data_IF_826307654645
#
_entry.id   IF_826307654645
#
_cell.length_a   1.000
_cell.length_b   1.000
_cell.length_c   1.000
_cell.angle_alpha   90.00
_cell.angle_beta   90.00
_cell.angle_gamma   90.00
#
_symmetry.space_group_name_H-M   'P 1'
#
loop_
_entity.id
_entity.type
_entity.pdbx_description
1 polymer ?
#
# COMPACT_ATOMS: atom_id res chain seq x y z
N UNK A 1 -6.07 -0.57 21.27
CA UNK A 1 -5.11 -1.38 20.99
C UNK A 1 -5.28 -2.24 19.76
N UNK A 2 -4.18 -2.75 19.32
CA UNK A 2 -3.87 -3.60 17.82
C UNK A 2 -3.77 -4.61 18.07
N UNK A 3 -4.23 -5.58 17.99
CA UNK A 3 -4.23 -7.16 17.82
C UNK A 3 -3.61 -8.08 17.02
N UNK A 4 -2.57 -9.15 17.14
CA UNK A 4 -1.51 -10.08 15.85
C UNK A 4 -2.56 -10.83 15.53
N UNK A 5 -2.71 -11.21 14.23
CA UNK A 5 -3.59 -11.77 13.62
C UNK A 5 -2.58 -12.94 12.45
N UNK A 6 -3.09 -13.75 12.77
CA UNK A 6 -2.31 -15.21 11.51
C UNK A 6 -3.17 -15.49 10.70
N UNK A 7 -2.40 -15.06 9.52
CA UNK A 7 -3.07 -15.27 8.40
C UNK A 7 -2.15 -16.07 7.41
N UNK A 8 -2.98 -17.23 6.60
CA UNK A 8 -2.50 -18.02 5.98
C UNK A 8 -1.98 -17.56 4.74
N UNK A 9 -0.85 -17.98 3.78
CA UNK A 9 -0.86 -17.12 2.51
C UNK A 9 -1.29 -18.34 1.47
N UNK A 10 -1.60 -17.73 0.57
CA UNK A 10 -1.38 -19.16 -0.68
C UNK A 10 -0.50 -19.99 -1.17
N UNK A 11 0.93 -19.47 -0.72
CA UNK A 11 2.29 -20.26 -0.65
C UNK A 11 2.12 -21.25 0.74
N UNK A 12 0.92 -21.43 1.38
CA UNK A 12 0.93 -21.97 2.67
C UNK A 12 2.00 -21.86 4.21
N UNK A 13 2.68 -20.00 3.87
CA UNK A 13 3.33 -19.57 4.78
C UNK A 13 2.28 -18.93 5.69
N UNK A 14 2.24 -18.64 6.84
CA UNK A 14 2.33 -18.16 7.91
C UNK A 14 2.43 -16.39 7.64
N UNK A 15 1.80 -15.26 8.05
CA UNK A 15 2.16 -14.08 8.08
C UNK A 15 1.41 -13.76 9.46
N UNK A 16 2.08 -13.11 10.23
CA UNK A 16 1.47 -11.77 10.99
C UNK A 16 0.61 -10.75 10.22
N UNK A 17 -0.62 -10.26 10.61
CA UNK A 17 -1.38 -9.15 10.55
C UNK A 17 -1.92 -8.41 11.60
N UNK A 18 -1.55 -7.49 11.54
CA UNK A 18 -1.47 -6.24 12.80
C UNK A 18 -3.37 -5.57 12.51
N UNK A 19 -3.81 -5.69 13.55
CA UNK A 19 -5.46 -5.43 13.43
C UNK A 19 -5.21 -4.35 13.72
N UNK A 20 -5.05 -3.04 13.11
CA UNK A 20 -5.61 -1.63 13.20
C UNK A 20 -6.88 -1.12 12.96
N UNK A 21 -7.74 -1.95 12.76
CA UNK A 21 -8.99 -1.44 12.51
C UNK A 21 -9.57 -0.15 13.29
N UNK A 22 -9.31 -0.35 14.57
CA UNK A 22 -10.13 0.51 15.78
C UNK A 22 -9.04 1.16 16.04
N UNK A 23 -7.51 1.20 16.15
CA UNK A 23 -6.62 2.39 15.80
C UNK A 23 -7.11 3.43 14.63
N UNK A 24 -7.38 2.87 13.67
CA UNK A 24 -7.14 3.95 12.28
C UNK A 24 -8.46 4.72 12.74
N UNK A 25 -9.83 4.07 13.27
CA UNK A 25 -10.85 4.99 13.71
C UNK A 25 -10.36 6.38 14.33
N UNK A 26 -9.41 6.04 15.68
CA UNK A 26 -8.76 7.21 16.44
C UNK A 26 -8.12 8.13 15.60
N UNK A 27 -7.19 7.88 14.76
CA UNK A 27 -6.30 8.63 13.75
C UNK A 27 -7.18 9.84 12.91
N UNK A 28 -6.75 10.76 13.01
CA UNK A 28 -6.83 11.75 11.86
C UNK A 28 -6.27 11.62 10.25
N UNK A 29 -7.69 11.40 9.13
CA UNK A 29 -6.69 10.73 7.93
C UNK A 29 -5.46 11.96 7.75
N UNK A 30 -4.28 12.07 7.35
CA UNK A 30 -3.35 12.50 7.16
C UNK A 30 -3.18 12.20 5.18
N UNK A 31 -4.54 12.68 4.69
CA UNK A 31 -4.56 12.12 3.26
C UNK A 31 -3.66 13.32 2.34
N UNK A 32 -2.31 12.80 1.30
CA UNK A 32 -2.34 13.07 0.81
C UNK A 32 -2.76 13.11 -0.55
N UNK A 33 -2.65 14.11 -1.46
CA UNK A 33 -3.43 13.97 -2.86
C UNK A 33 -2.14 13.30 -3.19
N UNK A 34 -2.94 11.66 -3.93
CA UNK A 34 -1.93 10.75 -5.29
C UNK A 34 -2.15 11.71 -5.90
N UNK A 35 -1.71 11.81 -6.95
CA UNK A 35 -0.78 12.49 -8.19
C UNK A 35 -1.95 11.80 -9.42
N UNK A 36 -2.70 12.42 -10.14
CA UNK A 36 -3.52 11.62 -11.10
C UNK A 36 -2.73 10.60 -12.15
N UNK A 37 -2.87 9.70 -12.05
CA UNK A 37 -2.11 7.99 -12.38
C UNK A 37 -1.93 8.46 -14.33
N UNK A 38 -3.31 8.91 -14.43
CA UNK A 38 -3.33 9.39 -16.29
C UNK A 38 -2.35 10.18 -16.74
N UNK A 39 -1.97 11.38 -16.05
CA UNK A 39 -0.79 12.51 -15.96
C UNK A 39 0.26 11.81 -15.61
N UNK A 40 0.73 10.93 -14.78
CA UNK A 40 1.85 10.10 -14.43
C UNK A 40 2.14 9.24 -15.72
N UNK A 41 1.40 8.82 -16.31
CA UNK A 41 1.54 7.97 -17.30
C UNK A 41 1.55 8.17 -18.48
N UNK A 42 1.04 9.68 -19.04
CA UNK A 42 1.78 10.59 -19.92
C UNK A 42 3.14 11.15 -19.77
N UNK A 43 3.30 11.55 -18.80
CA UNK A 43 4.86 12.17 -18.60
C UNK A 43 5.65 11.18 -18.53
N UNK A 44 5.51 9.96 -18.31
CA UNK A 44 6.20 8.53 -18.02
C UNK A 44 6.43 7.79 -20.24
N UNK A 45 5.65 8.76 -21.15
CA UNK A 45 5.51 8.02 -22.07
C UNK A 45 6.62 8.46 -22.79
N UNK A 46 7.49 7.84 -23.94
CA UNK A 46 8.38 8.06 -25.12
C UNK A 46 9.75 8.00 -24.14
N UNK A 47 10.15 7.23 -23.04
CA UNK A 47 11.20 7.32 -22.96
C UNK A 47 11.67 5.84 -23.23
N UNK A 48 13.16 5.55 -23.62
CA UNK A 48 13.78 4.32 -23.96
C UNK A 48 13.97 3.24 -22.71
N UNK A 49 13.90 3.78 -21.91
CA UNK A 49 14.53 2.76 -20.81
C UNK A 49 13.59 3.13 -19.25
N UNK A 50 12.71 2.40 -18.36
CA UNK A 50 12.38 2.62 -17.20
C UNK A 50 13.10 1.85 -16.04
N UNK A 51 12.93 2.04 -15.28
CA UNK A 51 13.45 1.13 -13.92
C UNK A 51 12.61 1.52 -12.62
N UNK A 52 11.89 0.26 -12.22
CA UNK A 52 11.17 0.25 -10.82
C UNK A 52 12.03 0.23 -9.77
N UNK A 53 11.40 0.59 -8.42
CA UNK A 53 12.45 0.24 -7.43
C UNK A 53 11.40 -0.22 -6.36
N UNK A 54 11.62 -1.30 -5.60
CA UNK A 54 10.47 -1.35 -4.67
C UNK A 54 10.74 -0.97 -3.27
#
# INVERSE_FOLDING_TARGET
RARPVFVKKKTGEWKVCIDYREVNKCLALDAYSIPNLWEQVQQAAGHKYYTCLD
#
